data_IF_060303526810
#
_entry.id   IF_060303526810
#
_cell.length_a   1.000
_cell.length_b   1.000
_cell.length_c   1.000
_cell.angle_alpha   90.00
_cell.angle_beta   90.00
_cell.angle_gamma   90.00
#
_symmetry.space_group_name_H-M   'P 1'
#
loop_
_entity.id
_entity.type
_entity.pdbx_description
1 polymer ?
#
# COMPACT_ATOMS: atom_id res chain seq x y z
N UNK A 1 8.09 24.24 12.06
CA UNK A 1 8.44 23.68 10.32
C UNK A 1 7.34 23.02 9.63
N UNK A 2 6.40 23.74 8.80
CA UNK A 2 5.66 22.70 8.38
C UNK A 2 6.09 21.40 8.08
N UNK A 3 4.70 19.95 7.82
CA UNK A 3 5.17 19.17 8.01
C UNK A 3 5.81 19.05 5.87
N UNK A 4 6.77 18.31 5.79
CA UNK A 4 7.06 18.31 4.57
C UNK A 4 6.33 17.49 3.64
N UNK A 5 6.30 18.23 2.11
CA UNK A 5 5.35 17.39 1.21
C UNK A 5 4.78 15.51 1.52
N UNK A 6 6.80 15.32 1.49
CA UNK A 6 6.82 13.87 2.07
C UNK A 6 6.08 13.18 3.37
N UNK A 7 6.35 13.67 3.95
CA UNK A 7 5.66 13.31 4.93
C UNK A 7 4.32 13.28 5.07
N UNK A 8 3.39 14.19 4.09
CA UNK A 8 1.94 14.37 4.77
C UNK A 8 1.29 13.17 3.28
N UNK A 9 2.34 13.01 2.34
CA UNK A 9 1.76 11.98 1.43
C UNK A 9 2.09 10.41 1.78
N UNK A 10 2.97 10.16 2.92
CA UNK A 10 3.82 8.89 3.71
C UNK A 10 2.52 8.78 4.46
N UNK A 11 1.82 9.73 5.14
CA UNK A 11 0.97 10.00 6.55
C UNK A 11 -0.47 9.11 6.08
N UNK A 12 -0.86 9.63 4.99
CA UNK A 12 -2.32 9.45 4.51
C UNK A 12 -2.60 8.27 4.25
N UNK A 13 -1.72 6.98 3.36
CA UNK A 13 -2.04 5.86 3.17
C UNK A 13 -1.76 5.31 4.91
N UNK A 14 -1.03 5.36 5.65
CA UNK A 14 -0.72 4.51 7.31
C UNK A 14 -1.94 4.91 7.39
N UNK A 15 -2.57 5.98 7.86
CA UNK A 15 -4.15 6.21 8.04
C UNK A 15 -4.95 5.17 7.63
N UNK A 16 -5.45 5.09 6.62
CA UNK A 16 -6.33 4.44 5.78
C UNK A 16 -6.05 2.77 6.44
N UNK A 17 -4.64 2.21 6.27
CA UNK A 17 -4.24 0.78 6.37
C UNK A 17 -4.44 0.45 7.81
N UNK A 18 -4.64 1.45 8.77
CA UNK A 18 -5.48 0.98 10.27
C UNK A 18 -7.20 1.00 10.29
N UNK A 19 -8.02 1.73 9.47
CA UNK A 19 -9.29 1.77 9.34
C UNK A 19 -9.01 -0.05 8.34
N UNK A 20 -8.31 -0.20 7.40
CA UNK A 20 -8.57 -1.19 6.54
C UNK A 20 -8.28 -2.45 7.53
N UNK A 21 -7.49 -3.19 8.23
CA UNK A 21 -7.52 -3.63 9.95
C UNK A 21 -8.81 -3.70 10.83
N UNK A 22 -8.69 -2.85 10.91
CA UNK A 22 -10.13 -1.95 12.12
C UNK A 22 -11.45 -3.32 11.08
N UNK A 23 -11.87 -2.46 9.90
CA UNK A 23 -12.98 -3.22 9.28
C UNK A 23 -12.81 -4.31 9.11
N UNK A 24 -11.49 -5.00 9.28
CA UNK A 24 -11.57 -6.80 8.69
C UNK A 24 -11.92 -7.35 10.29
N UNK A 25 -11.17 -6.80 11.17
CA UNK A 25 -11.02 -7.29 12.83
C UNK A 25 -12.75 -7.32 12.97
N UNK A 26 -13.34 -6.92 12.55
CA UNK A 26 -14.71 -6.34 13.39
C UNK A 26 -15.95 -6.98 12.15
N UNK A 27 -15.57 -7.60 10.91
CA UNK A 27 -16.03 -8.42 10.41
C UNK A 27 -16.96 -9.26 10.63
N UNK A 28 -16.07 -10.44 11.74
CA UNK A 28 -17.05 -11.36 12.16
C UNK A 28 -18.06 -10.76 12.86
N UNK A 29 -18.15 -10.09 13.61
CA UNK A 29 -18.60 -9.02 14.80
C UNK A 29 -20.42 -8.86 13.93
N UNK A 30 -19.83 -7.77 12.82
CA UNK A 30 -20.39 -7.11 11.91
C UNK A 30 -21.29 -7.92 11.46
N UNK A 31 -21.15 -8.75 10.68
CA UNK A 31 -21.51 -10.23 10.49
C UNK A 31 -22.15 -9.95 8.32
N UNK A 32 -22.33 -10.45 7.66
CA UNK A 32 -23.23 -10.05 6.02
C UNK A 32 -24.10 -9.19 6.14
N UNK A 33 -23.93 -7.92 5.14
CA UNK A 33 -24.91 -7.14 4.70
C UNK A 33 -24.40 -5.54 4.29
N UNK A 34 -25.14 -4.46 4.22
CA UNK A 34 -24.96 -3.57 3.71
C UNK A 34 -23.94 -2.39 4.46
N UNK A 35 -24.32 -2.91 5.90
CA UNK A 35 -22.88 -1.96 6.87
C UNK A 35 -21.49 -2.25 6.49
N UNK A 36 -21.24 -3.81 6.10
CA UNK A 36 -19.98 -4.36 6.11
C UNK A 36 -19.47 -4.62 4.85
N UNK A 37 -20.58 -4.16 4.11
CA UNK A 37 -20.38 -4.05 2.02
C UNK A 37 -19.58 -2.42 2.21
N UNK A 38 -20.67 -0.94 2.81
CA UNK A 38 -20.30 -0.09 2.85
C UNK A 38 -18.85 -0.12 3.50
N UNK A 39 -18.38 -0.50 4.25
CA UNK A 39 -17.41 -0.31 5.23
C UNK A 39 -16.03 -0.87 4.25
N UNK A 40 -15.94 -1.72 3.67
CA UNK A 40 -15.81 -2.72 2.12
C UNK A 40 -15.17 -1.77 1.19
N UNK A 41 -16.52 -0.93 1.05
CA UNK A 41 -16.47 0.11 -0.26
C UNK A 41 -15.63 1.00 -0.29
N UNK A 42 -15.37 1.31 1.12
CA UNK A 42 -14.43 2.42 1.69
C UNK A 42 -12.86 2.22 1.75
N UNK A 43 -12.70 0.96 2.45
CA UNK A 43 -11.37 0.06 2.46
C UNK A 43 -10.95 0.17 0.51
N UNK A 44 -11.84 -0.51 -0.06
CA UNK A 44 -11.05 -0.45 -1.91
C UNK A 44 -10.47 0.72 -2.01
N UNK A 45 -11.97 1.84 -1.80
CA UNK A 45 -11.32 2.98 -2.86
C UNK A 45 -10.21 4.00 -2.10
N UNK A 46 -10.31 3.70 -1.14
CA UNK A 46 -9.24 4.21 -0.47
C UNK A 46 -7.74 3.53 -0.95
N UNK A 47 -7.66 2.19 -0.61
CA UNK A 47 -7.04 1.98 -1.53
C UNK A 47 -5.90 2.47 -2.73
N UNK A 48 -7.38 2.45 -3.87
CA UNK A 48 -6.86 3.04 -4.87
C UNK A 48 -6.51 4.33 -5.16
N UNK A 49 -7.63 5.09 -4.39
CA UNK A 49 -6.93 6.43 -4.11
C UNK A 49 -5.93 6.78 -3.49
N UNK A 50 -5.13 6.33 -2.65
CA UNK A 50 -4.16 6.43 -1.65
C UNK A 50 -2.94 6.03 -1.87
N UNK A 51 -2.82 4.59 -2.81
CA UNK A 51 -1.44 4.00 -3.52
C UNK A 51 -0.97 5.51 -4.04
N UNK A 52 -1.48 6.14 -5.06
CA UNK A 52 -0.58 7.05 -5.44
C UNK A 52 0.61 7.87 -4.61
N UNK A 53 -0.32 8.17 -3.55
CA UNK A 53 0.25 9.09 -2.58
C UNK A 53 1.74 8.63 -2.12
N UNK A 54 1.57 7.09 -1.93
CA UNK A 54 3.06 6.21 -1.47
C UNK A 54 4.00 6.68 -2.87
N UNK A 55 3.49 6.39 -3.87
CA UNK A 55 4.12 6.32 -5.10
C UNK A 55 4.99 7.96 -5.10
N UNK A 56 4.08 9.04 -5.18
CA UNK A 56 5.21 10.34 -5.06
C UNK A 56 5.58 10.71 -4.12
N UNK A 57 5.26 10.01 -2.96
CA UNK A 57 5.87 10.70 -1.99
C UNK A 57 7.80 9.89 -1.94
N UNK A 58 7.80 8.82 -3.04
CA UNK A 58 9.07 8.22 -2.94
C UNK A 58 10.03 9.46 -4.39
N UNK A 59 8.81 9.58 -5.19
CA UNK A 59 9.74 10.81 -6.03
C UNK A 59 10.01 12.34 -5.20
N UNK A 60 9.13 12.51 -4.22
CA UNK A 60 9.48 13.95 -3.30
C UNK A 60 10.85 13.71 -2.46
N UNK A 61 10.79 11.98 -1.84
CA UNK A 61 11.61 11.86 -0.96
C UNK A 61 13.14 11.93 -1.69
N UNK A 62 13.04 11.53 -2.90
CA UNK A 62 14.36 11.06 -3.76
C UNK A 62 14.77 12.62 -4.24
N UNK A 63 14.09 13.33 -4.55
CA UNK A 63 14.26 15.07 -4.84
C UNK A 63 14.69 15.69 -3.41
N UNK A 64 13.93 15.59 -2.15
CA UNK A 64 14.39 16.44 -1.16
C UNK A 64 15.47 15.92 -0.41
N UNK A 65 16.10 14.47 -0.81
CA UNK A 65 17.23 13.93 -0.38
C UNK A 65 18.37 14.04 -1.32
N UNK A 66 18.28 15.27 -2.52
CA UNK A 66 19.43 15.86 -2.84
C UNK A 66 20.06 15.09 -4.20
N UNK A 67 19.20 13.81 -4.52
CA UNK A 67 19.83 12.89 -6.03
C UNK A 67 19.89 13.84 -7.28
N UNK A 68 20.95 13.59 -7.47
CA UNK A 68 20.76 14.29 -9.10
C UNK A 68 19.98 13.90 -10.20
N UNK A 69 19.57 12.44 -10.01
CA UNK A 69 19.04 11.86 -10.80
C UNK A 69 17.31 12.51 -10.78
N UNK A 70 16.89 12.62 -9.80
CA UNK A 70 15.78 13.03 -9.10
C UNK A 70 15.68 14.87 -9.00
N UNK A 71 16.20 15.44 -9.10
CA UNK A 71 16.43 16.89 -9.35
C UNK A 71 15.34 17.76 -10.78
N UNK A 72 15.57 16.87 -11.51
CA UNK A 72 14.65 17.41 -12.94
C UNK A 72 13.25 17.27 -12.94
N UNK A 73 12.33 18.51 -12.91
CA UNK A 73 11.04 18.31 -12.83
C UNK A 73 10.28 17.17 -13.72
N UNK A 74 11.07 16.73 -15.18
CA UNK A 74 10.25 15.28 -15.40
C UNK A 74 10.27 14.10 -14.51
N UNK A 75 11.15 13.91 -13.75
CA UNK A 75 11.17 13.02 -12.76
C UNK A 75 9.82 12.99 -11.68
N UNK A 76 9.77 14.33 -11.42
CA UNK A 76 8.42 14.11 -10.45
C UNK A 76 7.53 14.12 -11.12
N UNK A 77 7.40 15.14 -12.32
CA UNK A 77 6.01 13.90 -13.25
C UNK A 77 5.73 12.79 -13.55
N UNK A 78 7.14 12.21 -13.67
CA UNK A 78 6.56 10.77 -13.87
C UNK A 78 6.49 9.66 -12.89
N UNK A 79 7.21 9.96 -11.44
CA UNK A 79 6.10 9.64 -10.28
C UNK A 79 4.72 9.86 -10.22
N UNK A 80 4.13 11.34 -10.75
CA UNK A 80 2.93 11.53 -10.36
C UNK A 80 1.78 10.63 -11.44
N UNK A 81 2.52 11.29 -13.06
CA UNK A 81 1.58 10.16 -14.15
C UNK A 81 1.50 8.76 -13.66
N UNK A 82 2.90 8.19 -13.07
CA UNK A 82 2.66 6.54 -12.47
C UNK A 82 1.72 6.31 -11.46
N UNK A 83 1.91 7.20 -10.70
CA UNK A 83 0.53 7.03 -9.99
C UNK A 83 -1.03 7.45 -10.39
N UNK A 84 -0.84 8.35 -10.49
CA UNK A 84 -2.13 8.88 -11.63
C UNK A 84 -2.43 7.39 -11.79
N UNK A 85 -1.89 7.14 -13.04
CA UNK A 85 -2.34 6.09 -14.15
C UNK A 85 -2.80 4.67 -13.28
N UNK A 86 -1.77 4.55 -11.77
CA UNK A 86 -2.42 3.28 -11.14
C UNK A 86 -4.15 3.98 -10.07
N UNK A 87 -4.24 4.98 -10.01
CA UNK A 87 -5.33 5.25 -9.55
C UNK A 87 -6.32 5.27 -10.48
N UNK A 88 -6.31 5.31 -11.62
CA UNK A 88 -7.47 5.32 -12.78
C UNK A 88 -7.79 4.17 -13.01
N UNK A 89 -7.05 3.50 -13.35
CA UNK A 89 -6.85 1.83 -13.60
C UNK A 89 -7.11 1.23 -12.87
N UNK A 90 -7.02 0.95 -11.41
CA UNK A 90 -7.72 0.93 -10.08
C UNK A 90 -9.17 0.78 -9.68
N UNK A 91 -9.79 2.26 -9.85
CA UNK A 91 -10.83 2.79 -10.06
C UNK A 91 -11.51 2.29 -10.93
N UNK A 92 -11.42 2.03 -12.55
CA UNK A 92 -11.74 1.58 -13.66
C UNK A 92 -12.12 0.37 -13.38
N UNK A 93 -11.14 -0.76 -12.29
CA UNK A 93 -11.87 -1.96 -12.33
C UNK A 93 -12.57 -2.28 -10.84
N UNK A 94 -12.14 -0.88 -10.49
CA UNK A 94 -13.53 -0.95 -8.96
C UNK A 94 -14.61 -0.87 -9.52
N UNK A 95 -14.99 -0.34 -10.17
CA UNK A 95 -16.48 0.36 -10.92
C UNK A 95 -17.32 -0.90 -11.89
N UNK A 96 -15.83 -1.34 -12.52
CA UNK A 96 -16.21 -2.91 -12.90
C UNK A 96 -16.27 -4.35 -12.10
N UNK A 97 -16.29 -3.94 -10.94
CA UNK A 97 -15.90 -5.00 -10.14
C UNK A 97 -17.71 -5.27 -9.23
N UNK A 98 -17.82 -6.75 -8.89
CA UNK A 98 -18.95 -7.00 -8.01
C UNK A 98 -18.79 -7.45 -6.71
N UNK A 99 -18.86 -7.52 -5.57
CA UNK A 99 -18.36 -7.80 -4.56
C UNK A 99 -19.46 -8.56 -4.06
N UNK A 100 -18.81 -9.84 -3.23
CA UNK A 100 -19.05 -11.03 -2.68
C UNK A 100 -18.38 -11.03 -1.38
N UNK A 101 -19.32 -11.87 -0.39
CA UNK A 101 -18.89 -12.05 0.58
C UNK A 101 -17.99 -13.26 0.35
N UNK A 102 -16.77 -13.49 2.11
CA UNK A 102 -15.78 -13.70 1.73
C UNK A 102 -14.93 -14.00 3.30
N UNK A 103 -14.85 -15.30 3.78
CA UNK A 103 -15.26 -15.57 4.82
C UNK A 103 -13.75 -16.57 5.11
N UNK A 104 -13.24 -16.19 6.28
CA UNK A 104 -11.87 -16.90 6.52
C UNK A 104 -12.03 -17.11 8.10
N UNK A 105 -11.40 -17.99 8.98
CA UNK A 105 -12.22 -18.15 9.94
C UNK A 105 -13.53 -17.75 10.97
N UNK A 106 -12.81 -16.77 12.05
CA UNK A 106 -13.87 -16.03 12.27
C UNK A 106 -14.06 -14.35 11.74
N UNK A 107 -13.45 -14.49 10.25
CA UNK A 107 -13.24 -13.02 9.89
C UNK A 107 -14.29 -13.37 8.56
N UNK A 108 -14.94 -11.94 8.43
CA UNK A 108 -15.84 -11.75 7.41
C UNK A 108 -15.43 -10.55 6.87
N UNK A 109 -15.83 -10.62 5.52
CA UNK A 109 -15.42 -9.23 4.38
C UNK A 109 -15.70 -9.37 3.42
N UNK A 110 -16.13 -8.28 2.28
CA UNK A 110 -16.16 -8.28 1.15
C UNK A 110 -15.18 -8.19 0.36
N UNK A 111 -14.77 -9.52 -0.75
CA UNK A 111 -13.99 -9.35 -1.83
C UNK A 111 -14.67 -8.89 -3.20
N UNK A 112 -13.62 -8.75 -4.64
CA UNK A 112 -13.92 -8.72 -5.73
C UNK A 112 -13.90 -10.27 -6.31
N UNK A 113 -13.29 -11.13 -5.68
CA UNK A 113 -13.45 -12.45 -5.77
C UNK A 113 -13.26 -13.72 -4.83
N UNK A 114 -14.03 -14.33 -5.24
CA UNK A 114 -14.02 -15.98 -4.30
C UNK A 114 -13.32 -17.02 -4.69
N UNK A 115 -12.47 -17.33 -4.42
CA UNK A 115 -11.58 -18.54 -3.76
C UNK A 115 -12.10 -19.70 -2.98
N UNK A 116 -12.02 -20.75 -2.86
CA UNK A 116 -12.24 -21.77 -2.03
C UNK A 116 -12.42 -21.46 -0.96
N UNK A 117 -10.85 -21.46 -0.50
CA UNK A 117 -10.49 -21.03 0.69
C UNK A 117 -11.06 -19.81 1.53
N UNK A 118 -12.14 -19.05 0.82
CA UNK A 118 -12.78 -17.79 1.17
C UNK A 118 -14.26 -18.08 1.35
N UNK A 119 -14.72 -18.95 0.60
CA UNK A 119 -16.29 -19.70 0.79
C UNK A 119 -16.88 -19.37 2.16
N UNK A 120 -18.23 -18.83 1.87
CA UNK A 120 -18.32 -18.33 3.35
C UNK A 120 -19.78 -19.35 3.48
N UNK A 121 -19.81 -20.29 2.65
CA UNK A 121 -20.53 -21.42 3.01
C UNK A 121 -20.90 -22.52 1.71
N UNK A 122 -21.37 -23.77 1.59
CA UNK A 122 -22.03 -24.48 0.10
C UNK A 122 -22.80 -24.18 -0.80
N UNK A 123 -23.55 -22.41 -0.64
CA UNK A 123 -24.12 -22.01 -1.31
C UNK A 123 -23.27 -21.22 -2.51
N UNK A 124 -21.80 -20.91 -2.02
CA UNK A 124 -20.92 -20.00 -2.67
C UNK A 124 -20.77 -20.75 -4.05
N UNK A 125 -20.82 -19.56 -5.05
CA UNK A 125 -19.93 -19.66 -6.25
C UNK A 125 -18.51 -19.69 -6.51
N UNK A 126 -17.63 -20.58 -5.84
CA UNK A 126 -16.71 -20.80 -6.58
C UNK A 126 -15.86 -20.16 -7.54
N UNK A 127 -14.69 -19.16 -7.51
CA UNK A 127 -14.90 -18.79 -8.86
C UNK A 127 -16.01 -17.42 -9.39
N UNK A 128 -16.81 -16.71 -8.83
CA UNK A 128 -17.30 -15.26 -9.29
C UNK A 128 -16.23 -14.32 -8.75
N UNK A 129 -16.70 -13.28 -9.71
CA UNK A 129 -15.93 -12.23 -9.55
C UNK A 129 -14.30 -11.76 -10.71
N UNK A 130 -13.98 -10.95 -10.26
CA UNK A 130 -12.75 -10.83 -10.99
C UNK A 130 -11.50 -10.63 -9.66
N UNK A 131 -10.44 -11.84 -10.45
CA UNK A 131 -9.13 -11.42 -9.55
C UNK A 131 -8.51 -10.34 -10.45
N UNK A 132 -7.93 -9.53 -9.45
CA UNK A 132 -7.42 -8.58 -9.88
C UNK A 132 -5.45 -8.65 -9.67
N UNK A 133 -5.33 -8.70 -10.55
CA UNK A 133 -3.48 -8.68 -10.51
C UNK A 133 -2.89 -7.63 -9.65
N UNK A 134 -1.99 -7.90 -8.62
CA UNK A 134 -1.40 -6.89 -7.54
C UNK A 134 -0.43 -6.09 -8.66
N UNK A 135 -0.58 -5.86 -8.90
CA UNK A 135 0.35 -4.94 -10.30
C UNK A 135 0.99 -4.02 -9.10
N UNK A 136 -0.08 -2.72 -8.98
CA UNK A 136 0.50 -1.36 -8.50
C UNK A 136 1.06 -1.89 -7.40
N UNK A 137 0.95 -2.98 -6.64
CA UNK A 137 1.73 -3.25 -4.97
C UNK A 137 3.07 -3.87 -5.38
N UNK A 138 3.30 -4.73 -7.14
CA UNK A 138 4.77 -5.03 -6.65
C UNK A 138 5.63 -3.75 -7.38
N UNK A 139 4.55 -3.34 -7.98
CA UNK A 139 5.59 -1.29 -8.64
C UNK A 139 5.78 -0.75 -7.49
N UNK A 140 5.07 -0.70 -6.36
CA UNK A 140 5.37 0.23 -5.45
C UNK A 140 6.48 -0.21 -4.18
N UNK A 141 6.24 -1.79 -4.02
CA UNK A 141 7.01 -2.53 -3.39
C UNK A 141 8.37 -2.44 -4.41
N UNK A 142 8.83 -2.82 -5.45
CA UNK A 142 9.98 -2.55 -5.91
C UNK A 142 10.44 -0.90 -6.18
N UNK A 143 9.74 -0.37 -6.20
CA UNK A 143 10.06 1.68 -5.99
C UNK A 143 10.83 1.50 -4.75
N UNK A 144 10.34 0.93 -3.73
CA UNK A 144 10.59 0.75 -2.08
C UNK A 144 11.77 0.52 -2.13
N UNK A 145 11.90 -0.88 -2.62
CA UNK A 145 13.04 -1.49 -2.22
C UNK A 145 14.04 -0.85 -3.20
N UNK A 146 14.69 -0.25 -4.72
CA UNK A 146 15.47 0.38 -4.93
C UNK A 146 15.98 1.54 -4.43
N UNK A 147 14.70 2.60 -4.09
CA UNK A 147 14.61 3.73 -3.38
C UNK A 147 15.83 3.65 -1.85
N UNK A 148 14.93 2.24 -1.08
CA UNK A 148 15.84 2.04 0.05
C UNK A 148 17.45 1.54 -0.56
N UNK A 149 17.82 0.69 -1.56
CA UNK A 149 18.65 0.28 -2.04
C UNK A 149 19.98 1.54 -2.41
N UNK A 150 19.31 2.86 -2.87
CA UNK A 150 19.66 4.21 -3.06
C UNK A 150 20.38 4.45 -2.01
N UNK A 151 19.31 5.03 -1.09
CA UNK A 151 19.56 5.39 0.79
C UNK A 151 20.43 4.95 1.36
N UNK A 152 20.64 3.59 0.89
CA UNK A 152 21.94 3.22 1.85
C UNK A 152 22.80 3.59 1.34
N UNK A 153 23.70 3.17 0.00
CA UNK A 153 24.32 3.19 -0.73
C UNK A 153 25.28 4.97 -1.15
N UNK A 154 24.11 5.81 -1.04
CA UNK A 154 24.82 6.87 -0.97
C UNK A 154 24.35 7.96 0.44
N UNK A 155 23.18 7.16 1.28
CA UNK A 155 23.58 8.02 2.50
C UNK A 155 23.58 7.45 4.19
N UNK A 156 23.88 6.08 3.91
CA UNK A 156 23.89 4.70 4.87
C UNK A 156 22.75 4.60 5.34
N UNK A 157 21.70 4.95 5.20
CA UNK A 157 20.07 4.74 5.53
C UNK A 157 19.53 3.14 4.68
N UNK A 158 19.70 2.17 5.93
CA UNK A 158 19.79 0.85 4.88
C UNK A 158 18.03 0.42 5.63
N UNK A 159 17.16 1.43 6.37
CA UNK A 159 15.85 0.77 6.88
C UNK A 159 14.67 0.58 5.77
N UNK A 160 14.98 1.19 4.98
CA UNK A 160 13.97 1.32 4.24
C UNK A 160 14.28 -0.08 3.33
N UNK A 161 14.99 -0.27 2.47
CA UNK A 161 15.37 -1.17 2.57
C UNK A 161 14.85 -2.59 2.86
N UNK A 162 15.65 -2.86 4.07
CA UNK A 162 15.62 -4.17 4.99
C UNK A 162 14.08 -4.45 5.67
N UNK A 163 13.23 -3.23 5.67
CA UNK A 163 11.90 -3.94 5.49
C UNK A 163 10.92 -3.91 4.56
N UNK A 164 11.39 -3.59 3.58
CA UNK A 164 10.50 -3.60 2.25
C UNK A 164 10.90 -4.73 2.05
N UNK A 165 11.65 -5.45 1.83
CA UNK A 165 12.35 -6.74 2.01
C UNK A 165 11.59 -7.25 2.82
N UNK A 166 12.03 -7.84 3.89
CA UNK A 166 11.06 -8.01 4.44
C UNK A 166 10.03 -8.39 5.04
N UNK A 167 8.89 -7.41 4.65
CA UNK A 167 7.76 -7.51 4.12
C UNK A 167 7.33 -8.57 3.07
N UNK A 168 8.43 -8.57 2.09
CA UNK A 168 7.80 -9.57 0.66
C UNK A 168 8.02 -11.00 1.12
N UNK A 169 8.83 -11.43 2.60
CA UNK A 169 8.43 -12.83 3.09
C UNK A 169 6.83 -12.86 3.65
N UNK A 170 6.94 -11.85 4.02
CA UNK A 170 5.32 -11.84 4.81
C UNK A 170 3.87 -11.66 3.81
N UNK A 171 4.30 -11.49 2.66
CA UNK A 171 3.57 -11.17 1.68
C UNK A 171 3.48 -12.23 0.97
N UNK A 172 4.29 -13.11 0.76
CA UNK A 172 5.16 -14.79 0.20
C UNK A 172 3.69 -15.95 1.22
N UNK A 173 3.53 -15.38 2.19
CA UNK A 173 2.68 -16.10 2.52
C UNK A 173 1.46 -16.75 2.38
N UNK A 174 1.03 -17.98 2.13
CA UNK A 174 -0.07 -18.01 1.58
C UNK A 174 -0.93 -17.84 1.60
N UNK A 175 -2.37 -16.86 1.24
CA UNK A 175 -3.70 -16.42 1.96
C UNK A 175 -4.14 -17.75 2.39
N UNK A 176 -4.25 -18.74 1.56
CA UNK A 176 -5.26 -19.90 2.26
C UNK A 176 -4.98 -20.78 2.83
N UNK A 177 -3.91 -20.11 4.25
CA UNK A 177 -3.58 -21.26 5.26
C UNK A 177 -3.75 -19.98 6.68
N UNK A 178 -3.81 -18.82 6.04
CA UNK A 178 -3.47 -17.75 6.94
C UNK A 178 -4.53 -16.53 6.78
N UNK A 179 -5.17 -16.58 6.13
CA UNK A 179 -6.37 -15.04 6.01
C UNK A 179 -5.85 -14.06 5.60
N UNK A 180 -4.98 -13.60 5.26
CA UNK A 180 -4.03 -12.62 4.74
C UNK A 180 -3.81 -11.63 6.10
N UNK A 181 -3.49 -12.62 7.59
CA UNK A 181 -2.96 -11.83 8.48
C UNK A 181 -1.58 -11.22 8.22
N UNK A 182 -0.38 -11.82 7.44
CA UNK A 182 0.69 -11.58 7.35
C UNK A 182 0.94 -10.67 6.26
N UNK A 183 -0.34 -9.89 5.65
CA UNK A 183 -0.01 -9.22 4.79
C UNK A 183 -0.97 -7.64 5.51
N UNK A 184 -1.63 -8.11 6.07
CA UNK A 184 -2.27 -7.53 6.94
C UNK A 184 -1.45 -6.64 7.76
N UNK A 185 0.04 -7.14 8.43
CA UNK A 185 0.51 -6.72 9.09
C UNK A 185 1.86 -5.78 8.42
N UNK A 186 2.05 -6.62 7.24
CA UNK A 186 2.99 -6.17 6.29
C UNK A 186 2.72 -4.72 5.81
N UNK A 187 2.21 -4.32 5.55
CA UNK A 187 1.45 -3.48 5.20
C UNK A 187 1.39 -2.35 5.96
N UNK A 188 1.18 -2.10 6.65
CA UNK A 188 1.41 -0.53 7.83
C UNK A 188 2.85 -0.95 8.18
N UNK A 189 3.35 -1.99 8.48
CA UNK A 189 4.91 -1.95 8.44
C UNK A 189 5.83 -0.82 7.74
N UNK A 190 5.37 -1.11 6.32
CA UNK A 190 6.17 -1.02 5.84
C UNK A 190 5.60 0.60 5.28
N UNK A 191 4.29 0.64 5.64
CA UNK A 191 3.59 2.52 5.55
C UNK A 191 4.61 3.37 6.50
N UNK A 192 4.92 2.47 7.85
CA UNK A 192 5.65 3.04 9.13
C UNK A 192 7.10 3.53 8.35
N UNK A 193 7.36 2.65 7.65
CA UNK A 193 8.75 3.05 7.77
C UNK A 193 8.84 3.98 6.31
N UNK A 194 8.14 3.84 5.33
CA UNK A 194 8.05 4.79 4.42
C UNK A 194 7.75 6.54 4.79
N UNK A 195 6.84 6.57 6.48
CA UNK A 195 6.60 7.73 6.81
C UNK A 195 7.91 7.82 7.62
N UNK A 196 8.87 7.44 8.39
CA UNK A 196 9.92 7.31 9.13
C UNK A 196 11.16 7.54 8.21
N UNK A 197 10.81 7.04 7.04
CA UNK A 197 12.04 7.34 6.20
C UNK A 197 11.57 9.18 5.54
N UNK A 198 11.04 9.20 5.26
CA UNK A 198 10.55 11.11 5.03
C UNK A 198 10.83 11.65 6.34
N UNK A 199 10.30 11.36 7.53
CA UNK A 199 11.15 11.96 8.83
C UNK A 199 12.97 12.10 8.62
N UNK A 200 13.48 10.73 8.60
CA UNK A 200 14.38 10.95 8.30
C UNK A 200 15.26 12.15 7.01
N UNK A 201 14.97 11.78 5.90
CA UNK A 201 15.15 13.02 5.27
C UNK A 201 14.75 14.14 5.43
N UNK A 202 13.68 14.37 5.94
CA UNK A 202 13.06 15.96 6.54
C UNK A 202 14.22 16.52 7.30
N UNK A 203 14.79 15.69 8.53
CA UNK A 203 15.65 15.82 9.48
C UNK A 203 17.05 16.45 8.63
N UNK A 204 17.37 15.19 7.64
CA UNK A 204 18.97 15.42 7.91
C UNK A 204 19.09 16.02 6.77
N UNK A 205 17.87 17.10 5.33
CA UNK A 205 18.41 17.29 4.72
C UNK A 205 19.48 18.30 4.48
N UNK A 206 19.82 19.46 5.32
CA UNK A 206 20.82 20.32 5.68
C UNK A 206 22.36 19.48 5.61
N UNK A 207 22.36 18.70 5.88
CA UNK A 207 23.76 17.68 6.21
C UNK A 207 23.98 17.31 4.78
N UNK A 208 23.19 16.53 4.24
CA UNK A 208 23.82 15.75 2.64
C UNK A 208 23.55 16.69 1.32
N UNK A 209 22.81 17.82 1.35
CA UNK A 209 23.32 19.09 -0.02
C UNK A 209 24.76 19.26 -0.27
N UNK A 210 25.53 18.88 0.87
CA UNK A 210 27.25 19.03 0.79
C UNK A 210 27.73 17.19 0.83
N UNK A 211 27.03 16.86 0.14
CA UNK A 211 28.09 15.20 0.12
C UNK A 211 27.26 14.40 -1.19
N UNK A 212 26.20 15.29 -1.73
CA UNK A 212 25.65 14.13 -3.08
C UNK A 212 25.58 15.24 -4.10
#
# INVERSE_FOLDING_TARGET
RYPSLALLLATVPLILLWYDNVVIGLGGTIGEGDLLKGLNTVRFLGHYILLPFAIVSIGVMAKQAGFRWAQPPVVLAAFIALGVYFAVSDLWLFFNSTFYPSCFADVQRYTTHISEATACGPDAVIGSGKQIPPIPAFTLAALKITFGIYLWWKVGYKWLFVIATGALVLFSIPYSSTGGIFSNIGEPIVSAILLLTAVHITRNRDSWQDQL
#
